data_IF_666830837397
#
_entry.id   IF_666830837397
#
_cell.length_a   1.000
_cell.length_b   1.000
_cell.length_c   1.000
_cell.angle_alpha   90.00
_cell.angle_beta   90.00
_cell.angle_gamma   90.00
#
_symmetry.space_group_name_H-M   'P 1'
#
loop_
_entity.id
_entity.type
_entity.pdbx_description
1 polymer ?
#
# COMPACT_ATOMS: atom_id res chain seq x y z
N UNK A 1 4.78 15.87 -1.54
CA UNK A 1 5.82 14.64 -1.94
C UNK A 1 6.10 13.96 -0.13
N UNK A 2 6.42 14.74 0.57
CA UNK A 2 6.44 14.48 1.98
C UNK A 2 4.92 13.78 2.46
N UNK A 3 4.38 13.96 2.39
CA UNK A 3 2.76 13.12 2.59
C UNK A 3 2.50 11.90 1.77
N UNK A 4 2.99 12.15 0.64
CA UNK A 4 2.40 11.09 -0.65
C UNK A 4 2.92 9.79 0.36
N UNK A 5 4.75 10.45 0.03
CA UNK A 5 5.73 9.05 0.60
C UNK A 5 5.53 8.53 2.10
N UNK A 6 4.97 9.48 2.94
CA UNK A 6 4.46 8.88 4.26
C UNK A 6 3.86 8.22 4.10
N UNK A 7 2.81 8.32 3.20
CA UNK A 7 1.52 7.07 3.12
C UNK A 7 2.03 6.03 2.44
N UNK A 8 2.84 6.15 1.18
CA UNK A 8 3.22 4.87 0.69
C UNK A 8 3.89 3.68 1.11
N UNK A 9 4.78 4.79 2.28
CA UNK A 9 6.03 4.19 3.33
C UNK A 9 5.26 3.57 4.30
N UNK A 10 3.90 3.63 4.86
CA UNK A 10 3.16 3.14 5.66
C UNK A 10 2.73 1.89 5.21
N UNK A 11 1.92 1.54 4.20
CA UNK A 11 1.37 0.69 2.92
C UNK A 11 2.84 -0.41 2.98
N UNK A 12 3.55 0.08 2.74
CA UNK A 12 4.93 -0.59 2.13
C UNK A 12 5.40 -1.47 3.77
N UNK A 13 5.35 -0.36 4.72
CA UNK A 13 5.98 -1.22 5.79
C UNK A 13 4.87 -2.22 6.71
N UNK A 14 3.69 -1.91 6.19
CA UNK A 14 2.90 -2.59 6.89
C UNK A 14 3.31 -3.96 6.03
N UNK A 15 3.24 -4.15 4.69
CA UNK A 15 3.23 -5.79 4.00
C UNK A 15 4.82 -5.94 4.16
N UNK A 16 5.36 -5.11 5.06
CA UNK A 16 7.43 -5.84 5.14
C UNK A 16 6.70 -6.58 6.49
N UNK A 17 6.24 -5.46 7.24
CA UNK A 17 5.93 -6.52 8.61
C UNK A 17 4.87 -7.80 8.56
N UNK A 18 3.67 -7.79 7.31
CA UNK A 18 2.91 -8.95 7.02
C UNK A 18 3.76 -9.93 6.35
N UNK A 19 4.89 -9.62 5.65
CA UNK A 19 5.51 -10.80 5.24
C UNK A 19 6.74 -11.28 6.34
N UNK A 20 7.20 -10.74 7.43
CA UNK A 20 7.89 -11.01 8.38
C UNK A 20 6.82 -11.88 9.81
N UNK A 21 5.80 -11.72 9.97
CA UNK A 21 4.68 -12.26 10.46
C UNK A 21 4.59 -13.70 9.50
N UNK A 22 4.55 -13.72 8.64
CA UNK A 22 3.92 -14.64 7.93
C UNK A 22 5.20 -15.61 7.75
N UNK A 23 6.22 -15.51 7.48
CA UNK A 23 7.75 -16.02 7.45
C UNK A 23 8.16 -16.31 9.05
N UNK A 24 7.66 -16.24 9.96
CA UNK A 24 7.77 -16.72 10.78
C UNK A 24 9.41 -15.63 11.47
N UNK A 25 9.70 -14.58 10.89
CA UNK A 25 10.72 -13.90 11.32
C UNK A 25 11.60 -13.98 10.62
N UNK A 26 11.07 -13.89 9.10
CA UNK A 26 12.35 -14.02 7.87
C UNK A 26 13.25 -15.21 7.89
N UNK A 27 11.86 -16.30 8.26
CA UNK A 27 12.85 -17.46 8.28
C UNK A 27 12.82 -18.16 7.05
N UNK A 28 13.97 -18.36 6.06
CA UNK A 28 13.97 -18.81 4.85
C UNK A 28 12.99 -20.45 4.74
N UNK A 29 12.33 -20.10 3.76
CA UNK A 29 11.00 -20.93 3.01
C UNK A 29 11.55 -21.02 1.38
N UNK A 30 12.14 -21.95 0.98
CA UNK A 30 11.76 -22.19 -0.48
C UNK A 30 10.16 -22.62 -1.32
N UNK A 31 8.79 -21.83 -0.86
CA UNK A 31 7.74 -21.60 -0.97
C UNK A 31 7.58 -20.82 -1.68
N UNK A 32 6.58 -20.97 -2.56
CA UNK A 32 5.52 -20.48 -3.36
C UNK A 32 5.13 -19.17 -2.62
N UNK A 33 4.92 -19.16 -1.34
CA UNK A 33 3.97 -18.36 -0.38
C UNK A 33 5.18 -17.19 0.28
N UNK A 34 6.55 -17.99 0.56
CA UNK A 34 7.37 -17.14 0.74
C UNK A 34 7.75 -16.40 0.09
N UNK A 35 7.55 -16.61 -1.30
CA UNK A 35 8.03 -15.57 -3.09
C UNK A 35 7.40 -14.47 -2.90
N UNK A 36 5.66 -14.74 -2.81
CA UNK A 36 4.79 -13.98 -2.86
C UNK A 36 4.95 -12.82 -1.76
N UNK A 37 5.07 -13.32 -0.69
CA UNK A 37 4.74 -12.21 0.56
C UNK A 37 6.12 -11.43 0.40
N UNK A 38 7.36 -12.37 -0.14
CA UNK A 38 9.01 -11.26 -0.29
C UNK A 38 8.49 -10.29 -1.40
N UNK A 39 7.62 -10.73 -2.49
CA UNK A 39 8.16 -9.78 -3.89
C UNK A 39 6.82 -8.87 -3.34
N UNK A 40 5.56 -8.64 -2.41
CA UNK A 40 4.36 -8.11 -2.49
C UNK A 40 5.02 -6.39 -2.38
N UNK A 41 5.53 -6.23 -1.58
CA UNK A 41 5.82 -4.75 -0.74
C UNK A 41 6.99 -3.96 -2.22
N UNK A 42 7.67 -4.86 -2.88
CA UNK A 42 8.28 -4.60 -3.85
C UNK A 42 7.40 -3.56 -4.96
N UNK A 43 6.56 -5.04 -5.59
CA UNK A 43 5.38 -4.84 -6.65
C UNK A 43 4.63 -3.24 -6.25
N UNK A 44 4.41 -3.16 -4.56
CA UNK A 44 3.54 -2.24 -4.12
C UNK A 44 4.60 -0.65 -4.67
N UNK A 45 5.68 -0.74 -4.27
CA UNK A 45 6.89 0.45 -4.88
C UNK A 45 6.80 -0.01 -6.32
N UNK A 46 6.97 -0.36 -7.40
CA UNK A 46 6.87 -0.11 -8.36
C UNK A 46 5.98 0.28 -9.00
N UNK A 47 4.82 -0.52 -8.55
CA UNK A 47 3.61 0.42 -8.99
C UNK A 47 3.62 1.78 -8.59
N UNK A 48 3.57 2.28 -7.33
CA UNK A 48 3.69 3.64 -7.29
C UNK A 48 4.67 4.35 -7.77
N UNK A 49 5.89 4.06 -8.65
CA UNK A 49 6.93 4.31 -9.02
C UNK A 49 6.58 5.17 -10.76
N UNK A 50 5.84 3.57 -11.50
CA UNK A 50 5.41 3.67 -12.56
C UNK A 50 3.90 4.55 -12.27
N UNK A 51 3.30 4.63 -11.37
CA UNK A 51 1.85 5.10 -11.75
C UNK A 51 1.72 6.99 -10.79
N UNK A 52 2.65 7.26 -10.27
CA UNK A 52 2.95 8.71 -9.34
C UNK A 52 4.02 8.95 -9.26
N UNK A 53 5.08 8.37 -9.46
CA UNK A 53 6.91 8.41 -9.56
C UNK A 53 6.75 9.55 -8.53
N UNK A 54 6.22 10.04 -7.80
CA UNK A 54 6.52 11.12 -6.49
C UNK A 54 7.37 11.95 -6.75
N UNK A 55 6.98 12.72 -8.26
CA UNK A 55 7.95 13.89 -8.67
C UNK A 55 8.76 13.30 -9.82
N UNK A 56 8.90 12.27 -10.34
CA UNK A 56 9.98 11.57 -11.55
C UNK A 56 9.46 11.98 -12.45
N UNK A 57 10.16 12.35 -13.55
CA UNK A 57 9.68 12.50 -15.01
C UNK A 57 8.89 11.42 -15.80
N UNK A 58 7.92 11.17 -16.94
CA UNK A 58 7.73 9.78 -17.44
C UNK A 58 8.45 9.25 -17.70
N UNK A 59 9.39 9.22 -18.21
CA UNK A 59 10.61 8.21 -18.28
C UNK A 59 11.52 7.56 -17.19
N UNK A 60 11.37 8.46 -16.55
CA UNK A 60 12.69 8.04 -15.26
C UNK A 60 11.67 7.29 -14.14
N UNK A 61 10.47 7.36 -14.08
CA UNK A 61 9.29 6.76 -13.30
C UNK A 61 9.65 5.03 -14.28
N UNK A 62 9.55 5.09 -15.53
CA UNK A 62 9.48 4.10 -16.18
C UNK A 62 10.58 3.15 -15.76
N UNK A 63 12.14 3.95 -15.86
CA UNK A 63 13.22 3.40 -15.34
C UNK A 63 13.03 3.33 -14.22
N UNK A 64 12.73 3.56 -13.35
CA UNK A 64 12.89 3.28 -11.64
C UNK A 64 11.56 2.45 -11.15
N UNK A 65 10.70 2.04 -12.29
CA UNK A 65 9.70 0.57 -11.91
C UNK A 65 10.25 -0.47 -12.64
N UNK A 66 11.13 -0.23 -13.80
CA UNK A 66 11.71 -1.38 -14.12
C UNK A 66 12.83 -1.74 -12.86
N UNK A 67 14.01 -1.19 -12.77
CA UNK A 67 14.44 -1.29 -11.63
C UNK A 67 13.47 -2.17 -10.71
N UNK A 68 13.15 -1.52 -9.65
CA UNK A 68 11.84 -2.21 -8.64
C UNK A 68 11.32 -3.52 -9.16
N UNK A 69 11.16 -4.03 -10.21
CA UNK A 69 10.55 -5.17 -11.00
C UNK A 69 11.88 -6.14 -11.19
N UNK A 70 12.69 -5.64 -11.66
CA UNK A 70 13.86 -6.73 -11.87
C UNK A 70 14.30 -6.80 -10.22
N UNK A 71 14.20 -6.50 -9.34
CA UNK A 71 14.53 -6.55 -7.80
C UNK A 71 13.36 -7.60 -7.17
N UNK A 72 12.12 -7.34 -7.48
CA UNK A 72 11.40 -8.52 -7.45
C UNK A 72 11.30 -9.50 -7.60
N UNK A 73 11.76 -9.63 -9.20
CA UNK A 73 12.58 -10.97 -9.84
C UNK A 73 12.89 -11.35 -9.31
N UNK A 74 14.44 -10.81 -8.62
CA UNK A 74 15.62 -11.47 -8.07
C UNK A 74 14.75 -11.79 -6.49
N UNK A 75 13.91 -11.11 -6.07
CA UNK A 75 13.61 -11.65 -4.54
C UNK A 75 12.54 -12.89 -4.89
N UNK A 76 11.61 -13.05 -6.04
CA UNK A 76 10.77 -14.41 -6.12
C UNK A 76 12.21 -15.27 -6.45
N UNK A 77 13.01 -15.20 -7.09
CA UNK A 77 14.18 -15.87 -7.49
C UNK A 77 14.30 -16.67 -6.57
N UNK A 78 15.09 -15.99 -5.63
CA UNK A 78 15.99 -16.45 -4.48
C UNK A 78 15.03 -17.31 -3.62
N UNK A 79 13.52 -16.92 -3.28
CA UNK A 79 12.70 -17.56 -2.70
C UNK A 79 12.11 -18.62 -3.05
N UNK A 80 12.13 -19.05 -3.95
CA UNK A 80 11.53 -20.31 -4.80
C UNK A 80 12.89 -21.10 -5.08
N UNK A 81 14.44 -20.64 -5.07
CA UNK A 81 15.00 -22.05 -5.36
C UNK A 81 16.13 -21.80 -4.38
N UNK A 82 16.89 -23.10 -3.58
CA UNK A 82 18.19 -22.91 -3.11
C UNK A 82 19.45 -22.05 -3.89
N UNK A 83 19.46 -22.16 -4.69
CA UNK A 83 20.51 -21.88 -5.54
C UNK A 83 19.96 -20.46 -6.33
N UNK A 84 18.75 -20.23 -6.29
CA UNK A 84 18.10 -18.62 -6.80
C UNK A 84 19.48 -17.52 -6.52
N UNK A 85 19.94 -17.56 -5.60
CA UNK A 85 20.92 -16.15 -5.46
C UNK A 85 21.28 -16.31 -6.62
N UNK A 86 22.10 -17.11 -7.36
CA UNK A 86 22.97 -16.35 -8.76
C UNK A 86 21.91 -15.46 -9.96
N UNK A 87 20.88 -15.78 -9.86
CA UNK A 87 19.69 -16.19 -11.26
C UNK A 87 18.92 -14.11 -10.60
N UNK A 88 19.01 -14.59 -9.18
CA UNK A 88 18.74 -13.28 -8.53
C UNK A 88 19.80 -12.13 -8.56
N UNK A 89 21.26 -12.55 -8.33
CA UNK A 89 22.07 -11.25 -8.35
C UNK A 89 21.96 -10.75 -10.12
N UNK A 90 21.81 -11.55 -10.45
CA UNK A 90 22.37 -11.28 -12.02
C UNK A 90 20.61 -10.12 -12.43
N UNK A 91 19.04 -10.68 -11.81
CA UNK A 91 18.24 -9.71 -11.61
C UNK A 91 18.65 -8.72 -10.89
N UNK A 92 18.89 -8.49 -9.79
CA UNK A 92 19.39 -7.08 -9.36
C UNK A 92 20.35 -6.82 -9.59
N UNK A 93 21.30 -7.21 -10.40
CA UNK A 93 22.70 -6.25 -11.30
C UNK A 93 21.65 -5.10 -12.24
N UNK A 94 20.88 -6.30 -13.05
CA UNK A 94 19.57 -5.16 -14.09
C UNK A 94 19.14 -4.07 -13.98
N UNK A 95 18.59 -4.62 -12.52
CA UNK A 95 17.91 -3.21 -11.57
C UNK A 95 18.84 -1.89 -11.33
N UNK A 96 20.27 -2.53 -11.00
CA UNK A 96 21.29 -1.49 -10.27
C UNK A 96 21.49 -0.23 -11.67
N UNK A 97 21.58 -0.86 -13.28
CA UNK A 97 21.78 -0.58 -14.26
C UNK A 97 20.88 0.63 -14.63
N UNK A 98 19.13 0.51 -14.46
CA UNK A 98 18.39 1.06 -14.56
C UNK A 98 18.47 2.04 -13.22
N UNK A 99 18.60 2.17 -11.75
CA UNK A 99 19.01 3.08 -11.32
C UNK A 99 20.42 3.82 -11.71
N UNK A 100 21.46 3.68 -12.29
CA UNK A 100 22.53 4.08 -12.65
C UNK A 100 22.06 5.44 -13.86
N UNK A 101 20.94 4.79 -14.35
CA UNK A 101 20.48 5.78 -16.10
C UNK A 101 19.85 6.87 -14.99
N UNK A 102 19.44 6.62 -14.23
CA UNK A 102 18.64 7.60 -13.73
C UNK A 102 19.60 8.68 -12.20
N UNK A 103 20.84 8.38 -12.41
CA UNK A 103 22.08 9.06 -11.65
C UNK A 103 22.60 10.37 -12.83
N UNK A 104 22.59 9.53 -14.11
CA UNK A 104 23.13 10.98 -15.13
C UNK A 104 22.95 11.96 -15.35
N UNK A 105 21.35 12.31 -14.74
CA UNK A 105 21.15 14.18 -14.93
C UNK A 105 21.77 14.70 -13.36
N UNK A 106 22.61 13.95 -12.83
CA UNK A 106 23.54 15.00 -11.60
C UNK A 106 24.54 14.87 -11.55
N UNK A 107 25.20 16.33 -11.57
CA UNK A 107 26.58 16.68 -11.68
C UNK A 107 27.21 15.29 -10.64
N UNK A 108 28.37 14.52 -11.10
CA UNK A 108 29.46 13.46 -9.83
C UNK A 108 30.86 14.34 -9.74
N UNK A 109 30.81 14.43 -8.62
CA UNK A 109 32.70 14.76 -8.13
C UNK A 109 32.61 13.60 -7.36
N UNK A 110 33.73 12.90 -8.22
CA UNK A 110 34.60 11.52 -7.55
C UNK A 110 34.89 12.15 -5.54
N UNK A 111 34.73 11.23 -4.36
CA UNK A 111 34.75 11.30 -3.37
C UNK A 111 35.65 10.11 -3.12
N UNK A 112 36.78 10.60 -3.28
CA UNK A 112 38.63 9.85 -2.90
C UNK A 112 38.72 8.73 -1.68
N UNK A 113 38.00 9.52 -0.89
CA UNK A 113 38.18 8.77 0.57
C UNK A 113 37.44 7.30 -0.04
N UNK A 114 36.10 7.87 -0.15
CA UNK A 114 35.23 6.51 -0.01
C UNK A 114 35.51 5.67 -1.23
N UNK A 115 35.89 5.89 -2.39
CA UNK A 115 36.18 5.18 -3.09
C UNK A 115 37.01 3.79 -2.57
N UNK A 116 38.33 4.86 -1.48
CA UNK A 116 39.25 3.95 -1.13
C UNK A 116 38.94 2.99 0.05
N UNK A 117 38.11 3.41 0.62
CA UNK A 117 37.10 2.68 1.43
C UNK A 117 36.32 1.30 0.64
N UNK A 118 35.60 1.76 0.11
CA UNK A 118 34.84 0.84 -0.60
C UNK A 118 35.98 0.14 -1.73
N UNK A 119 36.81 0.32 -2.34
CA UNK A 119 37.78 -0.91 -2.70
C UNK A 119 38.62 -1.41 -1.60
N UNK A 120 38.79 -1.08 -0.47
CA UNK A 120 39.41 -1.81 0.64
C UNK A 120 38.41 -3.37 1.26
N UNK A 121 37.28 -2.72 1.22
CA UNK A 121 36.09 -3.45 1.69
C UNK A 121 35.86 -4.34 0.42
N UNK A 122 36.06 -4.26 -0.84
CA UNK A 122 36.05 -5.18 -2.02
C UNK A 122 37.26 -6.16 -2.31
N UNK A 123 38.07 -5.68 -1.57
CA UNK A 123 38.96 -6.96 -1.29
C UNK A 123 38.89 -7.62 -0.55
N UNK A 124 38.60 -7.32 1.31
CA UNK A 124 38.09 -8.08 2.00
C UNK A 124 37.15 -9.04 1.95
N UNK A 125 35.82 -8.42 0.66
CA UNK A 125 35.01 -9.53 0.32
C UNK A 125 35.54 -10.48 -0.87
N UNK A 126 36.22 -9.91 -1.49
CA UNK A 126 36.73 -10.41 -2.47
C UNK A 126 37.73 -11.99 -2.28
N UNK A 127 38.77 -11.94 -1.07
CA UNK A 127 39.62 -12.49 -0.08
C UNK A 127 39.00 -13.24 0.77
N UNK A 128 37.79 -13.16 1.06
CA UNK A 128 37.09 -14.24 2.08
C UNK A 128 35.67 -14.70 1.47
N UNK A 129 35.33 -14.47 0.73
CA UNK A 129 34.22 -14.46 0.04
C UNK A 129 34.04 -15.39 -1.28
N UNK A 130 34.73 -14.65 -2.18
CA UNK A 130 34.87 -14.82 -3.49
C UNK A 130 36.17 -15.81 -4.18
N UNK A 131 36.90 -15.31 -3.51
CA UNK A 131 38.23 -16.42 -3.83
C UNK A 131 38.33 -17.88 -3.43
N UNK A 132 37.76 -18.34 -2.35
CA UNK A 132 37.94 -19.51 -2.03
C UNK A 132 36.73 -20.27 -2.62
N UNK A 133 35.70 -19.84 -3.53
CA UNK A 133 34.93 -20.36 -4.51
C UNK A 133 35.05 -20.64 -5.99
N UNK A 134 36.28 -19.91 -6.25
CA UNK A 134 36.99 -19.48 -7.55
C UNK A 134 37.04 -21.39 -8.21
N UNK A 135 38.03 -21.51 -7.63
CA UNK A 135 38.30 -23.07 -8.53
C UNK A 135 37.38 -24.16 -8.60
N UNK A 136 35.92 -24.04 -7.58
CA UNK A 136 35.03 -24.80 -8.04
C UNK A 136 34.27 -24.31 -8.96
N UNK A 137 33.77 -22.79 -8.75
CA UNK A 137 32.35 -21.87 -9.25
C UNK A 137 32.49 -20.96 -10.11
N UNK A 138 33.60 -21.07 -11.03
CA UNK A 138 33.76 -20.01 -11.81
C UNK A 138 32.59 -19.05 -12.20
N UNK A 139 31.81 -19.56 -13.04
CA UNK A 139 30.38 -18.95 -13.46
C UNK A 139 29.60 -18.60 -12.10
N UNK A 140 28.81 -18.60 -11.39
CA UNK A 140 28.69 -17.90 -10.25
C UNK A 140 29.79 -16.74 -9.66
N UNK A 141 30.80 -16.93 -9.20
CA UNK A 141 31.87 -15.83 -8.95
C UNK A 141 32.05 -15.00 -9.88
N UNK A 142 31.42 -14.89 -11.30
CA UNK A 142 32.00 -14.09 -12.00
C UNK A 142 30.51 -12.94 -12.11
N UNK A 143 29.49 -13.76 -12.14
CA UNK A 143 28.22 -13.16 -11.59
C UNK A 143 28.27 -12.56 -10.53
N UNK A 144 28.42 -12.81 -9.21
CA UNK A 144 28.64 -11.93 -7.99
C UNK A 144 29.84 -11.01 -7.88
N UNK A 145 30.89 -11.13 -9.11
CA UNK A 145 32.09 -10.24 -8.74
C UNK A 145 31.32 -8.99 -9.95
N UNK A 146 30.55 -9.30 -10.84
CA UNK A 146 30.29 -8.15 -11.98
C UNK A 146 28.87 -7.29 -11.09
N UNK A 147 27.80 -8.00 -10.35
CA UNK A 147 27.52 -7.65 -9.74
C UNK A 147 27.86 -6.67 -8.66
N UNK A 148 28.30 -7.31 -7.54
CA UNK A 148 29.06 -6.27 -6.85
C UNK A 148 29.96 -5.01 -7.18
N UNK A 149 30.56 -5.40 -8.47
CA UNK A 149 31.19 -3.87 -8.81
C UNK A 149 29.75 -2.66 -9.64
N UNK A 150 28.65 -3.76 -10.11
CA UNK A 150 27.28 -2.53 -10.38
C UNK A 150 26.88 -1.86 -8.92
N UNK A 151 26.76 -2.94 -7.84
CA UNK A 151 26.33 -2.38 -6.35
C UNK A 151 26.60 -1.32 -5.92
N UNK A 152 28.04 -1.91 -6.18
CA UNK A 152 29.38 -0.46 -5.57
C UNK A 152 29.57 0.90 -6.60
N UNK A 153 29.21 0.51 -7.59
CA UNK A 153 29.50 1.89 -8.68
C UNK A 153 27.91 2.92 -8.17
N UNK A 154 26.89 2.25 -7.90
CA UNK A 154 25.64 2.66 -7.37
C UNK A 154 26.27 3.35 -6.02
N UNK A 155 26.45 2.84 -5.33
CA UNK A 155 26.65 3.19 -3.97
C UNK A 155 27.85 4.61 -4.34
N UNK A 156 28.97 4.13 -5.07
CA UNK A 156 29.72 4.98 -5.09
C UNK A 156 29.29 6.26 -5.29
N UNK A 157 28.79 6.33 -6.52
CA UNK A 157 28.38 7.53 -7.91
C UNK A 157 27.23 8.01 -6.62
N UNK A 158 26.43 8.02 -5.69
CA UNK A 158 25.15 8.08 -4.93
C UNK A 158 25.69 9.16 -3.64
N UNK A 159 26.67 8.56 -2.98
CA UNK A 159 27.49 8.61 -1.85
C UNK A 159 28.52 10.02 -2.39
N UNK A 160 29.14 10.31 -3.51
CA UNK A 160 29.95 10.84 -3.86
C UNK A 160 28.64 12.36 -4.97
N UNK A 161 28.03 11.51 -5.14
CA UNK A 161 26.82 13.00 -5.31
C UNK A 161 26.68 13.53 -4.63
N UNK A 162 25.78 12.98 -2.97
CA UNK A 162 25.49 13.76 -2.00
C UNK A 162 26.83 14.61 -1.31
N UNK A 163 28.11 14.12 -1.11
CA UNK A 163 29.13 14.66 -0.10
C UNK A 163 30.01 15.88 -0.89
N UNK A 164 29.53 15.52 -2.63
CA UNK A 164 30.59 16.76 -3.37
C UNK A 164 29.27 17.02 -4.79
N UNK A 165 28.09 16.78 -4.17
CA UNK A 165 27.36 17.68 -5.23
C UNK A 165 27.30 18.84 -5.25
N UNK A 166 26.57 19.81 -6.52
CA UNK A 166 26.56 21.27 -6.67
C UNK A 166 25.34 21.49 -5.67
N UNK A 167 25.23 22.68 -5.15
CA UNK A 167 24.51 23.43 -3.84
C UNK A 167 22.76 23.93 -5.07
N UNK A 168 22.56 23.67 -6.19
CA UNK A 168 22.18 23.53 -7.04
C UNK A 168 20.88 22.74 -6.63
N UNK A 169 21.37 21.42 -6.63
CA UNK A 169 20.66 20.34 -5.78
C UNK A 169 19.68 19.75 -4.92
N UNK A 170 18.70 19.07 -4.71
CA UNK A 170 18.00 18.70 -3.58
C UNK A 170 18.94 17.78 -2.78
N UNK A 171 19.58 18.21 -1.84
CA UNK A 171 20.48 17.45 -0.87
C UNK A 171 19.42 16.78 0.22
N UNK A 172 18.61 16.54 0.53
CA UNK A 172 17.83 16.01 1.07
C UNK A 172 17.44 14.55 0.44
N UNK A 173 17.14 14.60 -1.31
CA UNK A 173 16.72 13.84 -2.02
C UNK A 173 18.02 12.70 -1.69
N UNK A 174 19.15 13.56 -2.22
CA UNK A 174 20.43 12.90 -2.80
C UNK A 174 21.01 12.00 -1.15
N UNK A 175 20.68 12.46 -0.18
CA UNK A 175 20.84 11.91 1.36
C UNK A 175 20.63 10.57 1.36
N UNK A 176 18.95 10.76 0.96
CA UNK A 176 18.78 9.81 1.36
C UNK A 176 18.58 8.33 0.04
N UNK A 177 18.87 9.24 -0.91
CA UNK A 177 19.61 7.58 -2.15
C UNK A 177 20.79 7.39 -2.10
N UNK A 178 21.91 8.33 -1.05
CA UNK A 178 23.27 7.83 -0.60
C UNK A 178 22.99 6.74 0.76
N UNK A 179 21.90 7.03 1.34
CA UNK A 179 21.43 5.98 2.94
C UNK A 179 21.21 4.52 2.04
N UNK A 180 19.84 4.46 1.26
CA UNK A 180 19.19 3.91 0.65
C UNK A 180 20.56 2.83 -0.51
N UNK A 181 21.52 3.05 -0.87
CA UNK A 181 22.60 2.36 -1.43
C UNK A 181 23.42 1.76 -0.23
N UNK A 182 23.75 2.58 0.81
CA UNK A 182 24.81 2.31 1.73
C UNK A 182 24.14 0.97 2.10
N UNK A 183 23.11 1.22 2.80
CA UNK A 183 21.96 -0.16 3.38
C UNK A 183 21.94 -1.18 2.25
N UNK A 184 21.70 -1.09 1.06
CA UNK A 184 21.27 -2.15 0.32
C UNK A 184 22.85 -2.93 -0.05
N UNK A 185 24.16 -2.23 0.04
CA UNK A 185 25.45 -2.63 0.11
C UNK A 185 25.73 -3.56 1.44
N UNK A 186 25.28 -3.11 2.32
CA UNK A 186 25.52 -3.74 3.75
C UNK A 186 24.69 -5.31 3.47
N UNK A 187 23.32 -4.76 2.87
CA UNK A 187 22.45 -6.43 2.64
C UNK A 187 23.19 -7.15 2.03
N UNK A 188 24.16 -6.73 1.24
CA UNK A 188 24.06 -7.60 0.20
C UNK A 188 25.99 -8.52 0.51
N UNK A 189 26.13 -7.46 1.55
CA UNK A 189 27.55 -7.84 2.05
C UNK A 189 27.76 -8.89 3.27
N UNK A 190 26.61 -8.56 3.97
CA UNK A 190 26.22 -9.28 4.77
C UNK A 190 25.71 -10.81 4.13
N UNK A 191 24.74 -10.98 3.04
CA UNK A 191 24.50 -11.84 2.40
C UNK A 191 25.26 -12.69 1.85
N UNK A 192 26.42 -12.23 1.08
CA UNK A 192 27.49 -13.24 0.84
C UNK A 192 28.06 -13.54 1.67
N UNK A 193 28.47 -12.77 2.53
CA UNK A 193 29.12 -13.28 4.21
C UNK A 193 28.05 -14.55 3.94
N UNK A 194 27.06 -14.73 4.58
CA UNK A 194 26.08 -15.74 5.32
C UNK A 194 26.35 -17.35 4.22
N UNK A 195 25.90 -16.47 2.62
CA UNK A 195 26.57 -17.83 1.58
C UNK A 195 27.16 -18.69 1.82
N UNK A 196 28.76 -17.82 2.08
CA UNK A 196 29.99 -18.39 2.61
C UNK A 196 30.26 -19.02 3.88
N UNK A 197 29.35 -18.67 4.68
CA UNK A 197 30.10 -19.25 5.92
C UNK A 197 30.08 -18.16 6.93
N UNK A 198 30.74 -17.27 6.35
CA UNK A 198 31.61 -16.22 7.14
C UNK A 198 30.83 -15.21 8.38
N UNK A 199 29.84 -15.28 8.11
CA UNK A 199 28.71 -14.55 9.13
C UNK A 199 27.64 -15.36 9.47
N UNK A 200 26.99 -15.55 10.52
CA UNK A 200 26.67 -16.59 11.08
C UNK A 200 24.94 -15.73 11.98
N UNK A 201 25.67 -14.52 12.03
CA UNK A 201 24.39 -13.35 13.42
C UNK A 201 23.20 -12.69 13.09
N UNK A 202 21.95 -13.86 12.64
CA UNK A 202 20.93 -13.03 12.35
C UNK A 202 20.89 -12.75 10.78
N UNK A 203 21.55 -13.35 9.98
CA UNK A 203 21.76 -13.15 8.42
C UNK A 203 20.42 -12.51 7.80
N UNK A 204 19.04 -13.44 7.76
CA UNK A 204 17.99 -13.10 7.16
C UNK A 204 17.44 -11.20 7.54
N UNK A 205 17.47 -11.54 9.02
CA UNK A 205 17.01 -10.27 9.37
C UNK A 205 17.29 -9.14 9.23
N UNK A 206 18.84 -9.26 9.15
CA UNK A 206 20.03 -7.96 8.47
C UNK A 206 19.54 -7.82 7.30
N UNK A 207 19.82 -8.95 6.46
CA UNK A 207 19.84 -8.79 4.84
C UNK A 207 18.59 -7.98 4.47
N UNK A 208 17.23 -8.57 5.06
CA UNK A 208 15.55 -8.10 4.66
C UNK A 208 15.36 -6.70 5.56
N UNK A 209 15.76 -6.57 6.78
CA UNK A 209 15.44 -4.86 6.82
C UNK A 209 16.41 -4.03 6.60
N UNK A 210 17.48 -3.65 5.55
CA UNK A 210 18.74 -3.18 5.61
C UNK A 210 18.00 -3.13 3.26
N UNK A 211 17.56 -4.38 3.14
CA UNK A 211 16.92 -4.27 2.19
C UNK A 211 15.35 -3.57 1.72
N UNK A 212 14.77 -3.65 2.38
CA UNK A 212 13.32 -2.83 2.78
C UNK A 212 13.52 -1.91 2.56
N UNK A 213 14.45 -1.77 3.92
CA UNK A 213 14.69 0.02 4.31
C UNK A 213 15.23 0.69 3.10
N UNK A 214 16.42 0.37 2.76
CA UNK A 214 17.55 0.77 1.07
C UNK A 214 16.18 0.85 0.01
N UNK A 215 14.99 -0.15 -0.89
CA UNK A 215 14.76 -0.04 -1.49
C UNK A 215 13.33 1.04 -1.44
N UNK A 216 13.04 1.56 -0.19
CA UNK A 216 12.31 2.41 0.00
C UNK A 216 12.76 3.74 -0.57
N UNK A 217 13.89 4.18 0.14
CA UNK A 217 14.66 4.98 0.89
C UNK A 217 15.27 5.48 -0.92
N UNK A 218 15.76 4.60 -1.84
CA UNK A 218 16.39 5.03 -3.10
C UNK A 218 15.05 5.63 -3.72
N UNK A 219 14.03 4.72 -3.59
CA UNK A 219 12.98 5.02 -4.51
C UNK A 219 12.37 6.75 -4.01
N UNK A 220 12.53 7.20 -3.01
CA UNK A 220 12.13 8.02 -2.61
C UNK A 220 13.34 9.28 -2.57
N UNK A 221 14.64 9.08 -2.26
CA UNK A 221 15.67 9.46 -2.72
C UNK A 221 15.79 10.27 -4.21
N UNK A 222 15.51 9.30 -5.02
CA UNK A 222 15.55 9.74 -6.36
C UNK A 222 14.26 10.54 -7.06
N UNK A 223 12.90 10.52 -6.26
CA UNK A 223 12.03 11.47 -6.80
C UNK A 223 12.31 12.70 -5.96
N UNK A 224 12.35 12.83 -4.74
CA UNK A 224 13.02 14.11 -3.69
C UNK A 224 14.19 14.94 -4.86
N UNK A 225 15.00 13.91 -5.34
CA UNK A 225 15.88 14.78 -5.61
C UNK A 225 15.76 15.46 -7.52
N UNK A 226 14.58 14.89 -7.87
CA UNK A 226 14.03 14.82 -9.50
C UNK A 226 13.10 15.90 -9.26
N UNK A 227 13.02 16.84 -8.40
CA UNK A 227 11.76 17.78 -8.46
C UNK A 227 11.60 18.38 -10.04
N UNK A 228 10.85 18.12 -10.83
CA UNK A 228 10.27 18.57 -11.86
C UNK A 228 8.56 18.72 -11.75
N UNK A 229 8.38 19.95 -11.40
CA UNK A 229 6.73 20.03 -10.88
C UNK A 229 5.21 18.59 -10.78
N UNK A 230 5.15 18.47 -9.79
CA UNK A 230 3.81 17.45 -8.85
C UNK A 230 3.02 17.79 -10.24
N UNK A 231 2.55 16.32 -10.70
CA UNK A 231 1.45 15.72 -11.05
C UNK A 231 0.81 15.10 -10.27
N UNK A 232 -0.55 15.58 -9.71
CA UNK A 232 -1.39 14.35 -9.14
C UNK A 232 -1.45 12.94 -9.65
N UNK A 233 -2.15 12.13 -8.83
CA UNK A 233 -2.12 10.30 -9.35
C UNK A 233 -4.04 11.06 -9.99
N UNK A 234 -3.69 10.38 -10.79
CA UNK A 234 -5.01 10.67 -11.80
C UNK A 234 -6.34 9.85 -11.36
N UNK A 235 -7.55 10.24 -11.61
CA UNK A 235 -8.58 9.09 -11.16
C UNK A 235 -8.66 7.79 -11.59
N UNK A 236 -7.97 7.59 -12.62
CA UNK A 236 -7.63 6.22 -13.03
C UNK A 236 -6.69 5.44 -12.44
N UNK A 237 -5.62 6.07 -11.69
CA UNK A 237 -4.42 5.34 -10.96
C UNK A 237 -4.93 4.95 -9.73
N UNK A 238 -5.73 6.16 -9.02
CA UNK A 238 -6.13 5.52 -7.55
C UNK A 238 -7.42 4.28 -7.82
N UNK A 239 -7.77 4.45 -9.15
CA UNK A 239 -8.83 3.34 -9.11
C UNK A 239 -8.23 2.06 -9.21
N UNK A 240 -7.05 2.09 -10.42
CA UNK A 240 -6.20 0.84 -10.25
C UNK A 240 -5.36 0.33 -9.17
N UNK A 241 -4.70 1.42 -8.74
CA UNK A 241 -4.31 1.00 -7.21
C UNK A 241 -5.41 0.26 -6.17
N UNK A 242 -6.42 0.50 -6.29
CA UNK A 242 -7.46 0.62 -4.93
C UNK A 242 -8.27 -0.93 -5.46
N UNK A 243 -8.70 -0.93 -7.09
CA UNK A 243 -8.92 -2.28 -7.67
C UNK A 243 -8.04 -3.33 -7.60
N UNK A 244 -6.85 -3.02 -7.73
CA UNK A 244 -5.90 -4.40 -7.63
C UNK A 244 -5.81 -4.74 -6.23
N UNK A 245 -5.88 -3.92 -5.63
CA UNK A 245 -5.76 -4.64 -3.90
C UNK A 245 -6.91 -4.91 -3.60
N UNK A 246 -8.15 -4.77 -4.08
CA UNK A 246 -9.51 -5.23 -3.97
C UNK A 246 -9.68 -6.88 -4.56
N UNK A 247 -9.16 -7.13 -5.70
CA UNK A 247 -8.58 -7.81 -6.78
C UNK A 247 -7.78 -9.33 -5.95
N UNK A 248 -6.92 -8.76 -5.57
CA UNK A 248 -6.07 -9.76 -4.42
C UNK A 248 -6.97 -9.94 -3.47
N UNK A 249 -7.21 -9.02 -2.56
CA UNK A 249 -8.54 -9.44 -1.76
C UNK A 249 -9.00 -10.51 -2.00
N UNK A 250 -9.96 -10.55 -3.07
CA UNK A 250 -11.23 -11.45 -3.43
C UNK A 250 -10.48 -12.37 -4.24
N UNK A 251 -9.21 -12.58 -4.46
CA UNK A 251 -8.84 -13.96 -5.03
C UNK A 251 -7.84 -14.84 -4.03
N UNK A 252 -7.16 -14.16 -3.05
CA UNK A 252 -6.70 -14.74 -1.94
C UNK A 252 -7.55 -15.03 -0.76
N UNK A 253 -8.83 -14.54 -0.25
CA UNK A 253 -9.73 -15.26 0.13
C UNK A 253 -10.88 -15.95 -0.37
N UNK A 254 -10.31 -16.44 -1.76
CA UNK A 254 -11.39 -17.46 -2.30
C UNK A 254 -12.83 -16.66 -3.02
N UNK A 255 -13.10 -15.47 -3.13
CA UNK A 255 -13.95 -14.70 -3.32
C UNK A 255 -14.73 -14.03 -2.10
N UNK A 256 -13.59 -13.71 -1.20
CA UNK A 256 -14.40 -13.07 0.28
C UNK A 256 -15.07 -14.31 1.06
N UNK A 257 -14.35 -15.65 0.66
CA UNK A 257 -15.48 -16.74 2.10
C UNK A 257 -14.87 -16.81 3.20
N UNK A 258 -12.97 -16.69 2.73
CA UNK A 258 -11.90 -16.83 3.86
C UNK A 258 -12.07 -15.55 4.40
N UNK A 259 -12.02 -15.74 5.65
CA UNK A 259 -11.50 -14.59 6.57
C UNK A 259 -10.05 -14.61 7.30
N UNK A 260 -9.74 -14.01 6.13
CA UNK A 260 -8.24 -13.61 5.98
C UNK A 260 -7.91 -12.24 6.61
N UNK A 261 -7.71 -11.37 7.80
CA UNK A 261 -8.40 -10.69 8.62
C UNK A 261 -7.36 -9.36 7.62
N UNK A 262 -6.10 -8.85 7.71
CA UNK A 262 -5.31 -8.36 6.98
C UNK A 262 -5.63 -8.02 5.44
N UNK A 263 -6.13 -8.88 4.92
CA UNK A 263 -5.88 -9.05 3.23
C UNK A 263 -7.43 -8.12 2.76
N UNK A 264 -8.18 -8.40 3.76
CA UNK A 264 -9.82 -8.15 4.02
C UNK A 264 -9.54 -6.49 4.72
N UNK A 265 -8.91 -6.16 5.13
CA UNK A 265 -8.47 -4.75 5.38
C UNK A 265 -7.54 -3.78 4.42
N UNK A 266 -6.97 -4.36 3.80
CA UNK A 266 -5.67 -3.60 2.80
C UNK A 266 -6.52 -2.86 1.71
N UNK A 267 -7.54 -3.17 1.21
CA UNK A 267 -7.89 -2.02 -0.04
C UNK A 267 -8.73 -0.97 0.52
N UNK A 268 -9.11 -0.90 2.04
CA UNK A 268 -9.27 0.14 2.81
C UNK A 268 -7.93 1.16 3.16
N UNK A 269 -7.29 0.37 3.62
CA UNK A 269 -6.08 1.05 3.99
C UNK A 269 -5.19 1.59 3.21
N UNK A 270 -5.69 1.23 1.86
CA UNK A 270 -5.29 1.68 0.59
C UNK A 270 -6.11 2.96 0.15
N UNK A 271 -7.23 3.11 0.56
CA UNK A 271 -8.26 4.11 0.43
C UNK A 271 -7.49 5.18 1.10
N UNK A 272 -7.70 4.77 2.78
CA UNK A 272 -6.74 5.99 3.52
C UNK A 272 -5.85 6.63 3.12
N UNK A 273 -4.94 6.07 2.89
CA UNK A 273 -3.72 6.56 1.92
C UNK A 273 -3.54 7.66 0.59
N UNK A 274 -4.25 6.86 -0.36
CA UNK A 274 -5.24 7.59 -1.27
C UNK A 274 -5.68 8.57 -0.70
N UNK A 275 -6.66 8.97 0.13
CA UNK A 275 -7.09 10.24 0.26
C UNK A 275 -6.42 10.89 1.14
N UNK A 276 -5.36 10.16 1.87
CA UNK A 276 -4.13 11.55 2.37
C UNK A 276 -3.14 12.22 1.29
N UNK A 277 -3.43 11.64 0.24
CA UNK A 277 -2.30 11.76 -1.09
C UNK A 277 -3.25 12.85 -2.11
N UNK A 278 -4.34 13.07 -1.80
CA UNK A 278 -5.21 13.86 -2.41
C UNK A 278 -5.45 15.71 -2.23
N UNK A 279 -5.58 16.34 -2.85
CA UNK A 279 -5.55 17.93 -2.42
C UNK A 279 -6.87 18.54 -2.11
N UNK A 280 -8.13 17.41 -1.85
CA UNK A 280 -8.94 17.89 -0.78
C UNK A 280 -8.72 18.99 0.65
N UNK A 281 -9.58 20.14 0.81
CA UNK A 281 -9.42 20.48 2.12
C UNK A 281 -9.04 19.69 3.43
N UNK A 282 -7.96 19.97 3.74
CA UNK A 282 -7.34 19.44 5.14
C UNK A 282 -8.14 18.24 6.32
N UNK A 283 -9.92 19.53 6.37
CA UNK A 283 -10.40 18.77 7.37
C UNK A 283 -11.36 17.64 6.66
N UNK A 284 -11.65 17.94 5.78
CA UNK A 284 -12.59 16.92 4.31
C UNK A 284 -11.73 15.63 4.47
N UNK A 285 -10.04 16.42 4.01
CA UNK A 285 -9.19 14.56 3.82
C UNK A 285 -8.90 14.01 4.64
N UNK A 286 -9.24 14.52 6.18
CA UNK A 286 -8.60 13.74 7.33
C UNK A 286 -9.87 13.17 7.44
N UNK A 287 -11.23 13.74 7.85
CA UNK A 287 -12.67 13.15 7.84
C UNK A 287 -12.89 11.86 7.15
N UNK A 288 -12.72 12.40 5.54
CA UNK A 288 -12.33 11.13 4.57
C UNK A 288 -10.86 10.19 5.15
N UNK A 289 -10.02 10.24 5.10
CA UNK A 289 -9.06 9.13 5.70
C UNK A 289 -9.46 8.82 6.72
N UNK A 290 -10.06 9.14 7.89
CA UNK A 290 -10.73 8.43 9.20
C UNK A 290 -11.60 7.41 8.55
N UNK A 291 -12.60 7.97 8.19
CA UNK A 291 -13.79 7.18 7.78
C UNK A 291 -13.09 5.65 7.13
N UNK A 292 -12.25 5.84 6.02
CA UNK A 292 -11.79 4.57 5.63
C UNK A 292 -10.88 3.77 6.33
N UNK A 293 -10.19 4.95 7.60
CA UNK A 293 -9.14 3.81 8.62
C UNK A 293 -9.96 2.95 9.37
N UNK A 294 -11.49 3.28 9.99
CA UNK A 294 -12.26 2.98 10.62
C UNK A 294 -12.87 1.57 10.09
N UNK A 295 -13.46 1.92 8.80
CA UNK A 295 -14.35 0.53 7.99
C UNK A 295 -13.02 -0.11 8.36
N UNK A 296 -11.89 0.07 7.77
CA UNK A 296 -10.70 -1.46 7.68
C UNK A 296 -10.56 -1.49 8.85
N UNK A 297 -10.13 -0.83 10.06
CA UNK A 297 -10.53 -1.65 11.47
C UNK A 297 -12.09 -2.26 11.65
N UNK A 298 -12.74 -1.82 11.35
CA UNK A 298 -14.42 -2.74 11.50
C UNK A 298 -14.10 -3.91 10.62
N UNK A 299 -14.02 -4.45 9.51
CA UNK A 299 -13.25 -5.15 8.71
C UNK A 299 -12.30 -5.88 8.89
N UNK A 300 -11.39 -5.51 9.96
CA UNK A 300 -10.55 -6.96 10.76
C UNK A 300 -10.97 -6.88 11.64
N UNK A 301 -11.62 -6.63 12.63
CA UNK A 301 -12.69 -6.90 13.55
C UNK A 301 -13.18 -7.88 13.28
N UNK A 302 -14.59 -7.66 12.18
CA UNK A 302 -15.64 -8.86 11.76
C UNK A 302 -14.82 -10.03 10.92
N UNK A 303 -13.78 -9.71 10.71
CA UNK A 303 -12.70 -11.23 10.67
C UNK A 303 -12.43 -12.09 11.54
N UNK A 304 -11.71 -11.29 12.31
CA UNK A 304 -11.41 -11.71 13.53
C UNK A 304 -11.63 -12.60 14.38
N UNK A 305 -13.13 -12.54 15.00
CA UNK A 305 -13.43 -13.78 15.82
C UNK A 305 -14.87 -13.28 16.19
N UNK A 306 -16.05 -13.47 15.04
CA UNK A 306 -17.71 -12.74 15.63
C UNK A 306 -17.68 -11.70 16.44
N UNK A 307 -16.81 -10.89 16.38
CA UNK A 307 -17.10 -9.54 17.18
C UNK A 307 -17.76 -8.59 16.59
N UNK A 308 -19.10 -9.23 16.02
CA UNK A 308 -20.30 -7.92 15.56
C UNK A 308 -20.55 -6.96 16.33
N UNK A 309 -20.45 -7.19 17.61
CA UNK A 309 -20.95 -5.80 18.46
C UNK A 309 -19.60 -4.67 17.97
N UNK A 310 -18.52 -4.97 18.08
CA UNK A 310 -17.13 -4.48 17.84
C UNK A 310 -17.10 -3.60 16.43
N UNK A 311 -17.28 -4.79 15.50
CA UNK A 311 -17.09 -4.48 13.91
C UNK A 311 -18.37 -3.00 13.74
N UNK A 312 -19.83 -3.44 14.03
CA UNK A 312 -20.69 -2.53 13.95
C UNK A 312 -20.27 -1.10 14.89
N UNK A 313 -19.41 -1.16 15.50
CA UNK A 313 -18.93 -0.09 16.37
C UNK A 313 -18.39 0.89 15.81
N UNK A 314 -17.39 0.58 15.17
CA UNK A 314 -16.42 0.82 14.03
C UNK A 314 -16.62 1.33 12.57
N UNK A 315 -18.01 0.40 12.31
CA UNK A 315 -18.22 0.60 10.53
C UNK A 315 -19.38 1.74 11.28
N UNK A 316 -19.97 2.30 12.58
CA UNK A 316 -20.63 3.45 12.85
C UNK A 316 -19.81 4.80 13.07
N UNK A 317 -18.80 4.54 13.45
CA UNK A 317 -17.63 5.51 13.42
C UNK A 317 -17.14 6.20 12.25
N UNK A 318 -16.82 5.27 11.61
CA UNK A 318 -16.70 5.07 10.28
C UNK A 318 -17.87 5.93 9.28
N UNK A 319 -18.63 5.80 9.76
CA UNK A 319 -19.89 6.76 8.85
C UNK A 319 -20.32 8.10 9.68
N UNK A 320 -19.91 8.29 10.86
CA UNK A 320 -20.08 9.19 11.42
C UNK A 320 -18.72 10.42 10.80
N UNK A 321 -17.68 9.78 10.68
CA UNK A 321 -16.32 10.39 9.92
C UNK A 321 -16.83 11.08 8.40
N UNK A 322 -17.23 9.84 7.87
CA UNK A 322 -17.44 9.95 6.63
C UNK A 322 -18.90 11.26 6.25
N UNK A 323 -19.42 11.43 7.11
CA UNK A 323 -20.56 12.13 7.15
C UNK A 323 -19.85 13.85 7.43
N UNK A 324 -19.06 13.92 8.51
CA UNK A 324 -18.20 15.04 8.40
C UNK A 324 -17.61 15.66 7.50
N UNK A 325 -17.12 14.59 6.58
CA UNK A 325 -16.38 15.26 5.04
C UNK A 325 -17.19 15.83 4.59
N UNK A 326 -18.11 15.72 4.10
CA UNK A 326 -19.11 16.48 3.37
C UNK A 326 -20.20 17.38 3.98
N UNK A 327 -20.49 16.98 5.32
CA UNK A 327 -21.56 18.18 6.09
C UNK A 327 -21.99 19.21 5.31
N UNK A 328 -20.70 19.59 5.05
CA UNK A 328 -20.61 21.40 4.62
C UNK A 328 -21.67 21.67 3.31
N UNK A 329 -21.56 20.83 2.52
CA UNK A 329 -22.45 20.41 1.30
C UNK A 329 -23.98 20.06 1.49
N UNK A 330 -24.04 19.89 3.00
CA UNK A 330 -25.79 19.70 3.26
C UNK A 330 -26.23 20.47 4.06
N UNK A 331 -26.71 21.41 2.66
CA UNK A 331 -27.58 22.82 3.41
C UNK A 331 -29.34 22.72 4.00
N UNK A 332 -30.03 21.70 3.05
CA UNK A 332 -31.08 21.24 3.57
C UNK A 332 -31.34 19.76 3.72
N UNK A 333 -31.80 19.27 4.58
CA UNK A 333 -32.41 18.17 4.28
C UNK A 333 -34.15 17.58 3.80
N UNK A 334 -33.86 17.07 2.62
CA UNK A 334 -35.17 16.78 1.90
C UNK A 334 -36.29 16.12 3.01
N UNK A 335 -37.01 16.21 3.83
CA UNK A 335 -37.98 15.58 4.81
C UNK A 335 -38.56 14.28 3.80
N UNK A 336 -39.15 13.97 2.70
CA UNK A 336 -39.50 12.75 2.04
C UNK A 336 -38.61 12.22 2.33
N UNK A 337 -37.51 12.38 1.49
CA UNK A 337 -36.42 11.21 1.29
C UNK A 337 -35.95 10.79 2.77
N UNK A 338 -35.56 11.43 3.74
CA UNK A 338 -35.04 11.21 5.20
C UNK A 338 -36.80 9.72 5.82
N UNK A 339 -37.54 10.39 5.24
CA UNK A 339 -38.82 9.75 5.51
C UNK A 339 -38.81 8.11 5.04
N UNK A 340 -38.87 8.28 3.24
CA UNK A 340 -38.07 7.15 2.59
C UNK A 340 -37.70 6.07 3.45
N UNK A 341 -35.86 6.66 3.53
CA UNK A 341 -34.85 6.32 4.19
C UNK A 341 -35.06 5.55 5.51
N UNK A 342 -35.97 5.75 6.30
CA UNK A 342 -36.38 5.62 7.44
C UNK A 342 -37.26 4.40 7.74
N UNK A 343 -38.53 4.55 6.97
CA UNK A 343 -39.10 3.81 6.13
C UNK A 343 -38.82 2.14 5.80
N UNK A 344 -37.90 2.42 4.23
CA UNK A 344 -37.02 1.15 4.24
C UNK A 344 -36.63 0.42 5.10
N UNK A 345 -35.39 1.55 5.83
CA UNK A 345 -34.50 0.84 6.88
C UNK A 345 -35.54 0.04 8.30
N UNK A 346 -36.18 0.72 8.53
CA UNK A 346 -37.07 0.33 9.78
C UNK A 346 -38.04 -0.73 9.52
N UNK A 347 -38.36 -0.98 8.59
CA UNK A 347 -39.71 -1.96 7.66
C UNK A 347 -38.56 -3.68 8.12
N UNK A 348 -38.07 -3.32 7.66
CA UNK A 348 -36.40 -4.33 7.62
C UNK A 348 -35.73 -4.12 9.29
N UNK A 349 -35.72 -3.43 9.70
CA UNK A 349 -34.93 -3.85 11.35
C UNK A 349 -36.09 -4.41 12.14
N UNK A 350 -37.70 -4.50 12.05
CA UNK A 350 -38.36 -5.16 12.42
C UNK A 350 -38.30 -6.17 12.50
N UNK A 351 -38.58 -6.81 11.25
CA UNK A 351 -38.65 -8.12 10.50
C UNK A 351 -37.23 -8.88 10.88
N UNK A 352 -36.17 -8.03 10.93
CA UNK A 352 -35.18 -8.82 10.80
C UNK A 352 -34.20 -9.30 12.53
N UNK A 353 -34.76 -8.03 13.51
CA UNK A 353 -34.14 -7.77 14.60
C UNK A 353 -35.40 -8.38 16.00
N UNK A 354 -36.92 -8.32 15.69
CA UNK A 354 -37.71 -8.73 16.28
C UNK A 354 -37.29 -9.89 17.35
N UNK A 355 -36.36 -11.23 17.05
CA UNK A 355 -35.65 -12.25 17.78
C UNK A 355 -34.92 -12.07 18.25
N UNK A 356 -33.92 -10.80 17.94
CA UNK A 356 -32.83 -10.56 18.43
C UNK A 356 -32.57 -9.30 19.38
N UNK A 357 -34.21 -8.61 19.56
CA UNK A 357 -33.72 -7.66 20.48
C UNK A 357 -34.26 -8.53 21.67
N UNK A 358 -35.30 -9.90 21.83
CA UNK A 358 -35.69 -10.06 22.79
C UNK A 358 -34.38 -11.34 23.38
N UNK A 359 -33.65 -11.84 22.71
CA UNK A 359 -32.59 -12.46 22.91
C UNK A 359 -31.37 -12.27 23.58
N UNK A 360 -31.11 -10.80 22.72
CA UNK A 360 -29.66 -10.05 23.05
C UNK A 360 -30.03 -8.77 22.32
N UNK A 361 -30.55 -7.82 23.67
CA UNK A 361 -30.90 -6.57 23.41
C UNK A 361 -29.76 -5.65 23.28
N UNK A 362 -28.49 -6.14 23.30
CA UNK A 362 -27.50 -5.27 22.99
C UNK A 362 -26.87 -5.32 22.32
N UNK A 363 -26.51 -6.41 21.24
CA UNK A 363 -26.54 -6.67 19.87
C UNK A 363 -27.37 -6.03 19.25
N UNK A 364 -28.76 -6.20 19.21
CA UNK A 364 -29.56 -5.65 18.59
C UNK A 364 -29.81 -4.18 18.31
N UNK A 365 -29.50 -3.26 19.81
CA UNK A 365 -28.75 -1.63 19.66
C UNK A 365 -27.87 -1.30 19.12
N UNK A 366 -27.12 -2.01 19.17
CA UNK A 366 -25.85 -1.52 18.31
C UNK A 366 -25.91 -1.52 17.20
N UNK A 367 -26.24 -3.03 16.13
CA UNK A 367 -26.30 -2.54 15.14
C UNK A 367 -28.03 -1.86 14.74
N UNK A 368 -28.70 -1.63 15.14
CA UNK A 368 -30.06 -0.64 15.04
C UNK A 368 -29.20 0.87 14.88
N UNK A 369 -28.45 0.99 15.41
CA UNK A 369 -27.46 2.40 15.54
C UNK A 369 -26.77 2.61 14.58
N UNK A 370 -25.72 1.16 14.27
CA UNK A 370 -25.31 0.91 12.71
C UNK A 370 -26.03 1.33 11.50
N UNK A 371 -27.43 0.45 11.00
CA UNK A 371 -28.27 0.64 10.55
C UNK A 371 -29.02 2.48 10.22
N UNK A 372 -28.74 2.99 11.18
CA UNK A 372 -29.60 4.04 11.58
C UNK A 372 -28.22 5.47 10.98
N UNK A 373 -27.22 5.06 11.27
CA UNK A 373 -25.89 5.67 10.53
C UNK A 373 -25.70 5.34 8.86
N UNK A 374 -26.28 4.08 8.57
CA UNK A 374 -26.37 4.30 7.19
C UNK A 374 -27.32 4.91 6.28
N UNK A 375 -28.81 5.13 7.08
CA UNK A 375 -29.74 5.86 7.08
C UNK A 375 -29.50 7.60 6.72
N UNK A 376 -28.66 8.10 8.34
CA UNK A 376 -28.01 9.09 7.93
C UNK A 376 -27.18 9.19 6.77
N UNK A 377 -26.45 8.72 6.14
CA UNK A 377 -25.70 8.80 5.23
C UNK A 377 -26.35 9.14 3.95
N UNK A 378 -27.56 7.70 3.91
CA UNK A 378 -27.88 7.60 2.96
C UNK A 378 -29.03 9.19 2.56
N UNK A 379 -29.90 9.51 3.27
CA UNK A 379 -30.91 10.72 3.37
C UNK A 379 -29.42 11.85 2.96
N UNK A 380 -28.71 12.30 4.14
CA UNK A 380 -27.71 13.15 3.32
C UNK A 380 -27.08 13.36 2.35
N UNK A 381 -26.39 11.87 1.82
CA UNK A 381 -26.59 12.27 -0.07
C UNK A 381 -27.62 11.87 -0.76
N UNK A 382 -28.55 11.90 -0.95
CA UNK A 382 -30.12 12.18 -1.45
C UNK A 382 -29.94 13.45 -1.59
N UNK A 383 -29.91 14.20 -0.08
CA UNK A 383 -30.41 15.57 -0.09
C UNK A 383 -29.20 16.31 -0.86
N UNK A 384 -27.94 16.05 -0.54
CA UNK A 384 -26.86 16.88 -1.53
C UNK A 384 -27.04 16.41 -2.95
N UNK A 385 -27.20 15.77 -3.33
CA UNK A 385 -27.97 15.04 -4.83
C UNK A 385 -29.17 15.87 -5.54
N UNK A 386 -30.15 16.35 -4.52
CA UNK A 386 -31.47 17.34 -5.01
C UNK A 386 -31.13 18.54 -4.58
N UNK A 387 -30.75 19.03 -3.14
CA UNK A 387 -31.16 20.21 -3.02
C UNK A 387 -29.51 20.82 -3.46
N UNK A 388 -28.55 20.21 -3.83
CA UNK A 388 -27.01 20.81 -3.67
C UNK A 388 -26.78 21.57 -5.04
N UNK A 389 -26.01 22.90 -4.81
CA UNK A 389 -25.27 23.75 -5.37
C UNK A 389 -25.15 23.02 -6.86
N UNK A 390 -25.40 22.63 -7.76
CA UNK A 390 -24.47 22.08 -9.01
C UNK A 390 -24.17 23.43 -9.94
N UNK A 391 -23.61 24.31 -9.58
CA UNK A 391 -22.50 25.37 -10.39
C UNK A 391 -21.61 24.59 -11.54
N UNK A 392 -21.57 23.26 -11.51
CA UNK A 392 -20.37 22.80 -12.05
C UNK A 392 -20.90 21.55 -12.59
N UNK A 393 -20.26 20.58 -13.76
CA UNK A 393 -20.51 19.03 -13.84
C UNK A 393 -19.97 18.44 -12.87
N UNK A 394 -18.60 18.51 -12.35
CA UNK A 394 -17.99 17.93 -11.30
C UNK A 394 -18.65 18.02 -10.23
N UNK A 395 -19.55 19.11 -9.80
CA UNK A 395 -20.24 18.52 -8.17
C UNK A 395 -21.50 17.73 -8.56
N UNK A 396 -21.98 18.19 -9.71
CA UNK A 396 -23.74 16.92 -9.80
C UNK A 396 -23.33 15.57 -9.79
N UNK A 397 -21.90 14.93 -10.82
CA UNK A 397 -21.07 13.57 -10.47
C UNK A 397 -20.66 13.66 -9.44
N UNK A 398 -20.03 14.40 -8.65
CA UNK A 398 -19.54 13.85 -6.86
C UNK A 398 -21.07 13.68 -6.18
N UNK A 399 -22.10 14.28 -6.28
CA UNK A 399 -23.34 13.90 -5.61
C UNK A 399 -23.91 12.81 -6.38
N UNK A 400 -24.17 12.33 -7.36
CA UNK A 400 -24.41 11.05 -7.64
C UNK A 400 -23.49 10.12 -7.00
N UNK A 401 -22.33 9.90 -7.48
CA UNK A 401 -21.18 9.20 -6.94
C UNK A 401 -21.58 8.90 -5.72
N UNK A 402 -21.57 9.86 -4.49
CA UNK A 402 -22.14 10.03 -3.23
C UNK A 402 -23.75 8.95 -2.98
N UNK A 403 -24.50 9.30 -3.55
CA UNK A 403 -25.58 9.07 -3.42
C UNK A 403 -25.40 7.10 -3.70
N UNK A 404 -24.99 6.74 -5.15
CA UNK A 404 -24.97 5.73 -5.72
C UNK A 404 -24.16 4.60 -4.19
N UNK A 405 -23.18 5.44 -3.98
CA UNK A 405 -22.09 5.05 -2.92
C UNK A 405 -23.11 4.82 -1.71
N UNK A 406 -23.37 5.56 -1.15
CA UNK A 406 -24.86 5.44 0.18
C UNK A 406 -25.07 4.33 -0.49
N UNK A 407 -26.19 4.06 -0.95
CA UNK A 407 -27.24 3.29 -1.64
C UNK A 407 -26.50 1.74 -1.43
N UNK A 408 -25.28 1.31 -2.27
CA UNK A 408 -24.31 0.21 -1.59
C UNK A 408 -23.59 0.27 -0.92
N UNK A 409 -23.62 0.74 -0.06
CA UNK A 409 -23.04 0.85 1.60
C UNK A 409 -24.42 0.59 2.39
N UNK A 410 -25.18 0.88 2.41
CA UNK A 410 -26.57 0.62 2.99
C UNK A 410 -27.24 -1.29 2.50
N UNK A 411 -27.05 -1.00 1.33
CA UNK A 411 -27.52 -2.39 0.85
C UNK A 411 -26.65 -3.79 1.23
N UNK A 412 -25.15 -3.20 0.88
CA UNK A 412 -24.31 -4.20 1.98
C UNK A 412 -24.24 -4.75 3.36
N UNK A 413 -24.05 -3.64 4.05
CA UNK A 413 -24.63 -3.83 5.66
C UNK A 413 -26.14 -4.73 5.76
N UNK A 414 -26.87 -4.03 5.34
CA UNK A 414 -28.21 -5.04 4.86
C UNK A 414 -28.14 -6.27 4.35
N UNK A 415 -27.57 -6.89 3.65
CA UNK A 415 -27.11 -8.53 3.13
C UNK A 415 -26.44 -9.23 3.84
N UNK A 416 -25.43 -8.39 4.94
CA UNK A 416 -24.41 -9.30 5.23
C UNK A 416 -25.11 -9.05 6.72
N UNK A 417 -26.20 -8.00 7.80
CA UNK A 417 -27.00 -8.57 8.99
C UNK A 417 -28.25 -9.57 8.57
N UNK A 418 -28.64 -9.72 7.12
CA UNK A 418 -29.35 -10.46 6.59
C UNK A 418 -28.88 -12.43 6.88
N UNK A 419 -27.92 -12.30 6.59
CA UNK A 419 -26.94 -12.80 6.21
C UNK A 419 -26.23 -13.69 7.45
N UNK A 420 -25.93 -12.80 8.18
CA UNK A 420 -25.23 -13.22 9.64
C UNK A 420 -26.97 -13.62 10.78
N UNK A 421 -27.95 -13.82 10.28
CA UNK A 421 -29.09 -13.98 11.20
C UNK A 421 -29.90 -15.22 10.47
N UNK A 422 -30.19 -14.99 9.20
CA UNK A 422 -31.30 -15.76 8.57
C UNK A 422 -30.62 -16.94 7.74
N UNK A 423 -30.41 -16.25 6.53
CA UNK A 423 -29.71 -17.53 5.21
C UNK A 423 -28.36 -18.22 5.62
N UNK A 424 -27.11 -17.39 6.07
CA UNK A 424 -26.16 -18.11 6.27
C UNK A 424 -25.31 -18.45 5.10
N UNK A 425 -25.68 -17.95 4.09
CA UNK A 425 -25.00 -18.65 2.46
C UNK A 425 -23.99 -17.72 2.11
N UNK A 426 -22.44 -18.37 1.81
CA UNK A 426 -21.67 -17.96 1.01
C UNK A 426 -21.74 -17.13 0.06
N UNK A 427 -22.54 -17.30 -1.25
CA UNK A 427 -22.74 -16.21 -1.56
C UNK A 427 -23.54 -15.08 -1.20
N UNK A 428 -24.39 -14.82 -0.78
CA UNK A 428 -24.81 -13.59 -0.12
C UNK A 428 -23.54 -12.45 0.74
N UNK A 429 -22.74 -13.54 1.19
CA UNK A 429 -21.60 -12.82 2.15
C UNK A 429 -20.74 -12.26 0.88
N UNK A 430 -20.14 -13.22 0.10
CA UNK A 430 -19.15 -12.77 -1.28
C UNK A 430 -20.14 -11.43 -1.53
N UNK A 431 -21.36 -11.32 -2.15
CA UNK A 431 -21.70 -10.35 -2.56
C UNK A 431 -22.00 -9.09 -2.25
N UNK A 432 -22.57 -9.42 -0.44
CA UNK A 432 -22.17 -7.94 0.38
C UNK A 432 -20.63 -7.39 0.28
N UNK A 433 -19.93 -8.15 0.48
CA UNK A 433 -18.05 -7.87 0.30
C UNK A 433 -17.92 -6.87 -0.83
N UNK A 434 -18.57 -7.62 -2.37
CA UNK A 434 -18.39 -7.32 -3.54
C UNK A 434 -18.97 -5.56 -3.45
N UNK A 435 -20.37 -6.01 -3.06
CA UNK A 435 -20.91 -4.11 -3.01
C UNK A 435 -20.53 -3.15 -1.97
N UNK A 436 -19.98 -3.94 -0.88
CA UNK A 436 -18.96 -2.47 0.01
C UNK A 436 -17.95 -2.34 -0.31
N UNK A 437 -16.90 -3.17 -1.11
CA UNK A 437 -15.74 -2.08 -1.85
C UNK A 437 -16.12 -1.28 -3.21
N UNK A 438 -17.16 -1.52 -3.62
CA UNK A 438 -17.65 -0.79 -4.65
C UNK A 438 -18.22 0.40 -4.17
N UNK A 439 -18.98 0.46 -3.12
CA UNK A 439 -19.30 1.49 -2.66
C UNK A 439 -18.54 2.65 -1.98
N UNK A 440 -17.40 2.01 -1.24
CA UNK A 440 -15.99 2.86 -0.32
C UNK A 440 -15.72 3.53 -1.70
N UNK A 441 -15.32 2.91 -3.15
CA UNK A 441 -14.86 3.35 -4.00
C UNK A 441 -15.39 4.64 -4.34
N UNK A 442 -16.57 4.30 -4.88
CA UNK A 442 -18.00 5.87 -4.94
C UNK A 442 -17.73 6.89 -4.32
N UNK A 443 -17.25 6.51 -2.94
CA UNK A 443 -17.38 7.25 -1.57
C UNK A 443 -16.48 8.19 -1.63
N UNK A 444 -15.08 7.59 -2.01
CA UNK A 444 -13.73 8.05 -2.47
C UNK A 444 -14.32 8.75 -3.16
N UNK A 445 -14.24 8.93 -4.74
CA UNK A 445 -14.24 9.35 -5.90
C UNK A 445 -15.73 10.73 -5.60
N UNK A 446 -16.30 10.30 -4.81
CA UNK A 446 -17.50 11.60 -4.46
C UNK A 446 -16.75 12.74 -3.60
N UNK A 447 -16.17 12.37 -2.49
CA UNK A 447 -14.95 14.02 -2.22
C UNK A 447 -13.83 14.09 -2.58
N UNK A 448 -13.58 13.23 -3.64
CA UNK A 448 -11.80 13.57 -4.08
C UNK A 448 -12.61 14.80 -5.69
N UNK A 449 -13.69 14.41 -6.08
CA UNK A 449 -14.37 15.47 -7.19
C UNK A 449 -14.91 16.44 -6.25
N UNK A 450 -15.65 16.43 -5.15
CA UNK A 450 -16.03 17.64 -4.43
C UNK A 450 -15.18 18.48 -3.74
N UNK A 451 -14.04 18.47 -3.46
CA UNK A 451 -13.03 19.39 -2.64
C UNK A 451 -11.35 18.67 -3.67
#
# INVERSE_FOLDING_TARGET
MRSQFSSIGLAYFVLVANFYYQSNGFNDHFTLSYSFWKVTPIILLAAFAYLNGGGLGKEERKTAAIGLVFGGVGDWVIGMHQDGIILGAFAFGLGHLCYLSLFRHHETKIHNKFLLGMLAWAVVIGQLCLLPLLPEHKGPVAVFALYSLLLSTCTFIAVSQYLNGSSTQNEEGLLYRAIGFTLFYISDSVLIMSHTGVWKLAPSLIVLSTYYSAQYLILYGNSLAAVKVQKMLSPAQCLAIYGGSTLLAYIETSSFEKNHHVLLSLPLVVLTILTLATTMNPKTRIATALSFLMSAVATYFQSVNRTAPTSAVFYTISNVFYYLSYRDLVGTVSSPILLLSVFLSFGHFLHLLQDLLVAIPFLATILTILLASHVCILATSASVCQNGQHGDFDARQASLLRLFGAILSWLSAFLLIYNSFQTHTKLIHSVSRIIFYLANSMLFFANERAF
#
